data_IF_464158260011
#
_entry.id   IF_464158260011
#
_cell.length_a   1.000
_cell.length_b   1.000
_cell.length_c   1.000
_cell.angle_alpha   90.00
_cell.angle_beta   90.00
_cell.angle_gamma   90.00
#
_symmetry.space_group_name_H-M   'P 1'
#
loop_
_entity.id
_entity.type
_entity.pdbx_description
1 polymer ?
#
# COMPACT_ATOMS: atom_id res chain seq x y z
N UNK A 1 12.98 11.67 7.02
CA UNK A 1 13.32 11.79 8.47
C UNK A 1 12.54 10.27 9.51
N UNK A 2 12.77 10.32 10.48
CA UNK A 2 11.45 9.06 10.70
C UNK A 2 10.68 9.41 11.66
N UNK A 3 9.82 9.33 10.93
CA UNK A 3 7.78 9.12 11.33
C UNK A 3 7.51 7.58 12.23
N UNK A 4 6.84 8.07 13.38
CA UNK A 4 6.26 6.78 14.39
C UNK A 4 4.96 7.07 14.38
N UNK A 5 3.68 6.61 13.96
CA UNK A 5 2.69 6.39 14.48
C UNK A 5 2.66 5.78 16.04
N UNK A 6 2.32 6.79 16.75
CA UNK A 6 2.29 5.80 18.45
C UNK A 6 0.50 5.76 18.53
N UNK A 7 -0.15 5.32 19.50
CA UNK A 7 -1.36 5.26 19.66
C UNK A 7 -2.18 6.98 19.29
N UNK A 8 -1.96 7.38 20.19
CA UNK A 8 -2.56 8.83 20.17
C UNK A 8 -1.62 10.10 19.54
N UNK A 9 -0.52 9.83 19.01
CA UNK A 9 0.15 10.92 18.80
C UNK A 9 1.14 10.30 17.00
N UNK A 10 1.39 11.02 16.23
CA UNK A 10 2.38 10.97 15.33
C UNK A 10 3.66 12.09 15.78
N UNK A 11 5.01 11.08 15.98
CA UNK A 11 6.10 11.45 16.12
C UNK A 11 6.88 11.25 15.03
N UNK A 12 7.38 12.68 15.18
CA UNK A 12 8.62 12.85 13.71
C UNK A 12 10.10 13.41 14.15
N UNK A 13 11.08 12.49 14.33
CA UNK A 13 11.90 12.93 14.22
C UNK A 13 13.36 12.68 13.11
N UNK A 14 14.11 14.31 13.64
CA UNK A 14 15.67 14.58 12.60
C UNK A 14 16.06 12.77 12.53
N UNK A 15 16.59 12.73 11.53
CA UNK A 15 17.95 12.33 11.51
C UNK A 15 18.90 12.30 11.63
N UNK A 16 19.35 13.36 11.50
CA UNK A 16 20.61 14.47 11.67
C UNK A 16 20.02 15.66 12.77
N UNK A 17 20.49 15.81 13.69
CA UNK A 17 20.81 17.02 14.13
C UNK A 17 20.86 16.90 16.03
N UNK A 18 22.01 17.50 16.38
CA UNK A 18 21.95 17.57 17.89
C UNK A 18 21.25 18.67 18.24
N UNK A 19 20.39 19.79 17.62
CA UNK A 19 19.41 20.98 18.32
C UNK A 19 18.27 20.73 17.62
N UNK A 20 17.80 20.13 16.56
CA UNK A 20 16.68 20.01 16.30
C UNK A 20 15.87 18.47 17.24
N UNK A 21 14.36 19.70 17.58
CA UNK A 21 13.46 19.04 18.34
C UNK A 21 12.60 18.13 17.99
N UNK A 22 12.79 16.52 19.07
CA UNK A 22 11.47 15.42 18.52
C UNK A 22 10.12 16.64 17.88
N UNK A 23 9.62 16.47 17.36
CA UNK A 23 7.35 16.88 17.05
C UNK A 23 6.95 16.05 17.32
N UNK A 24 6.27 16.54 17.96
CA UNK A 24 4.33 15.90 18.96
C UNK A 24 3.27 16.16 18.09
N UNK A 25 2.30 15.13 17.48
CA UNK A 25 1.54 15.84 17.16
C UNK A 25 0.37 15.27 17.14
N UNK A 26 -0.23 15.15 18.81
CA UNK A 26 -1.31 14.75 18.91
C UNK A 26 -2.87 14.68 18.01
N UNK A 27 -3.73 13.10 17.57
CA UNK A 27 -3.77 13.58 16.73
C UNK A 27 -5.99 13.77 16.70
N UNK A 28 -6.11 14.09 18.27
CA UNK A 28 -6.86 14.87 18.76
C UNK A 28 -7.34 16.19 18.17
N UNK A 29 -6.02 16.92 18.37
CA UNK A 29 -5.90 18.19 17.94
C UNK A 29 -5.79 18.47 16.27
N UNK A 30 -5.45 17.27 15.42
CA UNK A 30 -5.39 17.51 14.04
C UNK A 30 -7.18 17.67 13.75
N UNK A 31 -7.28 19.05 13.02
CA UNK A 31 -8.54 19.77 12.05
C UNK A 31 -8.77 18.88 11.32
N UNK A 32 -7.60 18.70 10.03
CA UNK A 32 -7.43 18.45 8.62
C UNK A 32 -5.68 17.91 7.98
N UNK A 33 -5.41 17.15 7.43
CA UNK A 33 -4.34 16.56 6.78
C UNK A 33 -4.89 17.18 4.94
N UNK A 34 -3.60 17.84 4.47
CA UNK A 34 -3.32 18.18 3.27
C UNK A 34 -2.41 17.86 2.61
N UNK A 35 -2.27 17.04 1.24
CA UNK A 35 -0.87 16.60 0.72
C UNK A 35 -0.98 17.33 -0.74
N UNK A 36 -0.55 18.32 -0.90
CA UNK A 36 -0.52 19.14 -2.28
C UNK A 36 1.02 18.93 -2.62
N UNK A 37 0.44 18.55 -4.30
CA UNK A 37 1.51 18.14 -5.05
C UNK A 37 2.46 16.82 -4.53
N UNK A 38 2.02 16.23 -4.10
CA UNK A 38 3.00 14.96 -3.45
C UNK A 38 4.61 15.18 -2.80
N UNK A 39 4.64 16.31 -2.38
CA UNK A 39 5.85 16.88 -2.26
C UNK A 39 5.97 17.22 -0.21
N UNK A 40 4.74 17.85 0.52
CA UNK A 40 5.03 18.34 1.30
C UNK A 40 3.65 18.30 2.41
N UNK A 41 3.53 17.06 3.48
CA UNK A 41 2.36 16.95 4.48
C UNK A 41 2.01 18.07 5.40
N UNK A 42 0.81 18.98 5.00
CA UNK A 42 0.05 19.23 5.81
C UNK A 42 -0.61 18.90 7.10
N UNK A 43 -0.43 19.47 8.37
CA UNK A 43 -1.56 19.13 9.57
C UNK A 43 -1.95 20.34 10.03
N UNK A 44 -3.10 20.86 9.72
CA UNK A 44 -3.81 22.44 10.21
C UNK A 44 -4.36 21.91 11.58
N UNK A 45 -4.29 22.25 12.68
CA UNK A 45 -4.24 22.07 13.85
C UNK A 45 -5.57 22.76 14.19
N UNK A 46 -6.05 22.46 15.02
CA UNK A 46 -7.79 22.80 15.56
C UNK A 46 -7.44 24.39 16.31
N UNK A 47 -6.55 24.74 16.68
CA UNK A 47 -5.75 26.22 17.13
C UNK A 47 -5.25 26.65 16.19
N UNK A 48 -5.51 26.86 14.93
CA UNK A 48 -5.25 27.19 13.85
C UNK A 48 -3.71 27.23 13.56
N UNK A 49 -2.65 26.09 14.33
CA UNK A 49 -1.19 26.30 14.12
C UNK A 49 -1.19 25.64 12.89
N UNK A 50 -0.15 25.65 11.75
CA UNK A 50 0.34 24.43 10.53
C UNK A 50 1.36 23.77 10.70
N UNK A 51 1.18 22.46 10.93
CA UNK A 51 2.45 21.49 10.99
C UNK A 51 3.41 21.21 9.45
N UNK A 52 4.08 21.64 8.89
CA UNK A 52 4.93 21.40 8.04
C UNK A 52 5.47 19.83 7.89
N UNK A 53 5.47 18.93 7.15
CA UNK A 53 6.01 17.62 7.21
C UNK A 53 6.88 17.27 5.58
N UNK A 54 8.23 17.42 5.77
CA UNK A 54 8.89 17.50 4.07
C UNK A 54 8.93 15.39 4.10
N UNK A 55 7.97 15.09 3.85
CA UNK A 55 8.04 13.50 4.14
C UNK A 55 6.92 12.80 3.71
N UNK A 56 6.74 12.97 2.34
CA UNK A 56 5.55 11.86 1.69
C UNK A 56 5.15 10.87 2.21
N UNK A 57 6.50 10.04 2.76
CA UNK A 57 6.34 8.49 2.81
C UNK A 57 5.50 8.07 3.73
N UNK A 58 5.38 9.41 4.79
CA UNK A 58 5.04 9.21 6.41
C UNK A 58 2.95 9.06 5.87
N UNK A 59 2.24 9.17 4.56
CA UNK A 59 0.94 9.22 4.66
C UNK A 59 0.93 7.67 3.96
N UNK A 60 1.70 7.60 2.95
CA UNK A 60 1.82 6.46 1.58
C UNK A 60 2.08 5.14 2.63
N UNK A 61 2.77 4.85 3.21
CA UNK A 61 3.80 3.64 3.53
C UNK A 61 3.19 3.30 4.85
N UNK A 62 2.86 3.68 5.86
CA UNK A 62 2.57 3.70 6.82
C UNK A 62 1.00 3.19 7.10
N UNK A 63 0.96 1.83 7.43
CA UNK A 63 -0.62 1.59 8.05
C UNK A 63 -1.46 1.88 9.31
N UNK A 64 -0.38 2.53 10.09
CA UNK A 64 -1.15 2.94 10.99
C UNK A 64 -1.70 4.53 11.07
N UNK A 65 -1.12 5.44 9.95
CA UNK A 65 -1.83 6.21 8.93
C UNK A 65 -3.38 6.44 8.36
N UNK A 66 -3.53 5.28 7.91
CA UNK A 66 -5.15 4.78 7.74
C UNK A 66 -6.26 4.77 9.05
N UNK A 67 -5.23 4.04 9.76
CA UNK A 67 -6.13 3.46 11.19
C UNK A 67 -6.15 5.21 11.75
N UNK A 68 -5.13 6.01 11.95
CA UNK A 68 -5.53 7.24 12.52
C UNK A 68 -6.29 8.07 12.10
N UNK A 69 -6.81 7.94 10.72
CA UNK A 69 -7.70 8.92 9.75
C UNK A 69 -9.29 8.61 10.48
N UNK A 70 -9.48 7.14 10.70
CA UNK A 70 -10.71 6.55 10.44
C UNK A 70 -10.68 6.43 12.30
N UNK A 71 -9.93 6.31 13.36
CA UNK A 71 -10.15 6.42 14.92
C UNK A 71 -10.04 7.64 14.66
N UNK A 72 -9.62 8.67 14.77
CA UNK A 72 -9.81 10.32 15.03
C UNK A 72 -11.17 11.18 14.09
N UNK A 73 -11.22 10.28 13.10
CA UNK A 73 -12.34 11.19 12.34
C UNK A 73 -11.60 12.56 11.64
N UNK A 74 -10.21 11.84 11.09
CA UNK A 74 -9.73 13.32 10.72
C UNK A 74 -9.86 13.40 9.07
N UNK A 75 -10.29 14.31 8.56
CA UNK A 75 -10.27 14.94 7.22
C UNK A 75 -8.79 14.41 6.43
N UNK A 76 -8.75 14.22 5.28
CA UNK A 76 -7.78 14.14 4.69
C UNK A 76 -8.08 14.41 3.26
N UNK A 77 -7.07 15.16 2.28
CA UNK A 77 -7.38 15.44 1.00
C UNK A 77 -5.68 15.64 0.11
N UNK A 78 -5.66 14.77 -0.82
CA UNK A 78 -4.40 14.68 -1.30
C UNK A 78 -5.04 14.88 -2.77
N UNK A 79 -4.11 16.33 -2.94
CA UNK A 79 -3.79 16.91 -4.19
C UNK A 79 -2.81 15.98 -5.58
N UNK A 80 -3.04 15.38 -6.10
CA UNK A 80 -2.69 14.50 -7.13
C UNK A 80 -3.12 14.58 -8.34
N UNK A 81 -2.55 15.46 -9.30
CA UNK A 81 -3.07 16.03 -10.77
C UNK A 81 -3.22 14.73 -11.42
N UNK A 82 -4.87 15.02 -11.72
CA UNK A 82 -5.16 14.23 -12.95
C UNK A 82 -6.40 12.78 -11.99
N UNK A 83 -6.90 13.03 -10.39
CA UNK A 83 -7.46 11.74 -9.83
C UNK A 83 -8.72 11.69 -10.31
N UNK A 84 -8.39 10.70 -10.90
CA UNK A 84 -10.18 10.13 -11.24
C UNK A 84 -10.80 9.17 -10.46
N UNK A 85 -12.02 9.99 -10.14
CA UNK A 85 -12.37 9.35 -8.75
C UNK A 85 -13.00 8.18 -8.69
N UNK A 86 -12.65 7.34 -8.03
CA UNK A 86 -13.15 5.82 -8.38
C UNK A 86 -13.52 5.99 -6.68
N UNK A 87 -15.02 5.34 -6.43
CA UNK A 87 -15.56 4.91 -5.23
C UNK A 87 -14.92 3.54 -4.76
N UNK A 88 -14.84 3.17 -3.31
CA UNK A 88 -14.21 1.89 -3.00
C UNK A 88 -15.07 0.60 -3.53
N UNK A 89 -16.60 1.09 -3.86
CA UNK A 89 -17.06 0.23 -4.91
C UNK A 89 -16.74 -0.41 -6.28
N UNK A 90 -15.79 1.32 -7.03
CA UNK A 90 -15.36 0.71 -8.20
C UNK A 90 -14.10 0.35 -7.82
N UNK A 91 -13.43 0.27 -6.68
CA UNK A 91 -12.01 -0.01 -6.68
C UNK A 91 -12.23 -1.82 -6.27
N UNK A 92 -12.89 -2.29 -5.43
CA UNK A 92 -13.35 -3.18 -5.18
C UNK A 92 -13.88 -4.34 -6.85
N UNK A 93 -14.42 -3.68 -7.40
CA UNK A 93 -15.03 -4.51 -8.82
C UNK A 93 -13.81 -4.27 -10.06
N UNK A 94 -12.67 -3.60 -9.91
CA UNK A 94 -11.53 -3.49 -10.51
C UNK A 94 -10.39 -4.57 -9.93
N UNK A 95 -10.48 -4.47 -8.71
CA UNK A 95 -9.26 -5.10 -8.24
C UNK A 95 -10.00 -6.61 -7.99
N UNK A 96 -10.94 -7.55 -8.57
CA UNK A 96 -10.94 -8.39 -8.41
C UNK A 96 -11.03 -9.18 -10.00
N UNK A 97 -11.01 -7.72 -10.97
CA UNK A 97 -10.77 -7.88 -12.35
C UNK A 97 -9.14 -8.43 -12.75
N UNK A 98 -8.54 -7.39 -11.93
CA UNK A 98 -7.10 -6.98 -11.91
C UNK A 98 -6.54 -8.88 -11.10
N UNK A 99 -6.87 -9.20 -10.65
CA UNK A 99 -6.68 -10.37 -9.24
C UNK A 99 -6.45 -11.52 -10.10
N UNK A 100 -7.82 -12.09 -11.13
CA UNK A 100 -7.83 -12.88 -11.95
C UNK A 100 -7.25 -12.67 -13.04
N UNK A 101 -6.93 -11.20 -13.91
CA UNK A 101 -5.92 -11.59 -14.77
C UNK A 101 -4.67 -12.07 -14.43
N UNK A 102 -4.07 -11.09 -13.53
CA UNK A 102 -2.90 -11.29 -13.11
C UNK A 102 -2.47 -13.01 -12.28
N UNK A 103 -3.74 -13.35 -11.43
CA UNK A 103 -3.52 -14.88 -11.41
C UNK A 103 -3.06 -15.74 -12.53
N UNK A 104 -4.48 -16.22 -13.34
CA UNK A 104 -4.47 -16.56 -14.67
C UNK A 104 -3.27 -16.07 -15.59
N UNK A 105 -2.66 -15.27 -15.91
CA UNK A 105 -1.41 -14.61 -16.15
C UNK A 105 0.08 -15.49 -15.77
N UNK A 106 0.14 -15.28 -14.16
CA UNK A 106 1.34 -15.96 -13.48
C UNK A 106 1.14 -17.13 -12.95
N UNK A 107 -0.27 -17.62 -13.06
CA UNK A 107 -0.20 -19.48 -12.63
C UNK A 107 0.20 -19.99 -14.46
N UNK A 108 -0.05 -19.91 -15.62
CA UNK A 108 0.69 -19.74 -16.76
C UNK A 108 1.97 -19.81 -16.39
N UNK A 109 2.45 -18.71 -16.73
CA UNK A 109 4.26 -18.41 -16.76
C UNK A 109 4.42 -19.64 -15.66
N UNK A 110 4.31 -19.87 -14.65
CA UNK A 110 4.91 -20.44 -13.12
C UNK A 110 4.85 -22.10 -14.12
N UNK A 111 3.86 -22.61 -14.48
CA UNK A 111 3.28 -24.39 -14.60
C UNK A 111 4.29 -24.30 -16.20
N UNK A 112 4.38 -23.30 -17.01
CA UNK A 112 5.81 -23.50 -17.98
C UNK A 112 7.03 -23.48 -17.93
N UNK A 113 7.33 -23.38 -16.64
CA UNK A 113 8.97 -22.84 -16.18
C UNK A 113 9.22 -24.29 -14.99
N UNK A 114 8.05 -24.14 -14.12
CA UNK A 114 8.47 -24.89 -12.92
C UNK A 114 7.84 -26.22 -12.29
N UNK A 115 6.84 -26.26 -13.20
CA UNK A 115 5.94 -27.31 -13.19
C UNK A 115 4.46 -27.30 -12.82
N UNK A 116 3.41 -28.40 -12.83
CA UNK A 116 2.20 -28.17 -12.30
C UNK A 116 2.12 -28.01 -11.11
N UNK A 117 2.69 -28.30 -10.18
CA UNK A 117 2.57 -28.63 -8.67
C UNK A 117 2.81 -27.47 -8.26
N UNK A 118 3.46 -26.50 -8.85
CA UNK A 118 3.60 -24.66 -8.80
C UNK A 118 2.69 -23.71 -9.02
N UNK A 119 1.88 -23.45 -8.16
CA UNK A 119 0.82 -22.17 -8.27
C UNK A 119 0.68 -20.98 -7.42
N UNK A 120 0.27 -19.59 -7.84
CA UNK A 120 0.21 -18.62 -6.92
C UNK A 120 -1.31 -19.11 -6.97
N UNK A 121 -1.48 -18.48 -5.20
CA UNK A 121 -2.57 -17.66 -5.04
C UNK A 121 -2.58 -16.22 -4.75
N UNK A 122 -3.69 -15.67 -4.41
CA UNK A 122 -3.85 -14.33 -4.56
C UNK A 122 -4.60 -13.74 -3.61
N UNK A 123 -4.63 -12.93 -3.08
CA UNK A 123 -6.02 -12.20 -2.35
C UNK A 123 -6.12 -10.72 -2.30
N UNK A 124 -7.23 -10.11 -2.17
CA UNK A 124 -7.63 -8.52 -2.37
C UNK A 124 -6.99 -7.90 -0.56
N UNK A 125 -6.33 -7.35 -0.31
CA UNK A 125 -6.25 -6.79 0.54
C UNK A 125 -7.03 -5.02 0.30
N UNK A 126 -8.01 -4.69 1.13
CA UNK A 126 -8.31 -3.24 1.24
C UNK A 126 -8.04 -2.60 3.03
N UNK A 127 -7.27 -1.55 2.19
CA UNK A 127 -6.54 -0.85 3.69
C UNK A 127 -7.19 0.36 3.27
N UNK A 128 -7.35 0.92 4.50
CA UNK A 128 -7.75 2.42 4.13
C UNK A 128 -7.23 3.60 3.27
N UNK A 129 -6.42 3.52 3.04
CA UNK A 129 -5.04 4.85 2.24
C UNK A 129 -5.41 3.66 0.98
N UNK A 130 -5.06 2.33 1.03
CA UNK A 130 -4.71 1.79 -0.29
C UNK A 130 -5.37 -0.05 -0.52
N UNK A 131 -5.79 -0.10 -1.89
CA UNK A 131 -5.99 -1.75 -2.20
C UNK A 131 -5.08 -2.21 -2.80
N UNK A 132 -4.69 -3.37 -2.57
CA UNK A 132 -3.84 -4.18 -3.43
C UNK A 132 -4.06 -5.65 -3.34
N UNK A 133 -3.31 -6.48 -4.17
CA UNK A 133 -3.10 -7.74 -4.35
C UNK A 133 -1.71 -8.34 -3.78
N UNK A 134 -2.26 -9.16 -3.20
CA UNK A 134 -1.13 -9.97 -2.31
C UNK A 134 -0.68 -11.37 -2.95
N UNK A 135 0.42 -11.60 -3.38
CA UNK A 135 0.70 -13.07 -4.12
C UNK A 135 1.25 -14.03 -3.19
N UNK A 136 0.41 -15.62 -2.92
CA UNK A 136 1.50 -16.28 -2.39
C UNK A 136 1.94 -17.84 -3.38
N UNK A 137 2.91 -18.42 -3.06
CA UNK A 137 3.47 -19.49 -3.26
C UNK A 137 2.97 -20.43 -3.09
N UNK A 138 2.38 -21.15 -3.71
CA UNK A 138 2.17 -22.31 -3.22
C UNK A 138 2.55 -24.08 -4.60
N UNK A 139 3.21 -24.97 -3.30
CA UNK A 139 3.46 -25.99 -4.07
C UNK A 139 2.85 -27.17 -3.41
N UNK A 140 2.11 -27.81 -4.83
CA UNK A 140 0.91 -28.70 -4.08
C UNK A 140 0.00 -28.72 -3.21
N UNK A 141 -0.68 -27.15 -3.43
CA UNK A 141 -1.79 -26.89 -2.60
C UNK A 141 -1.37 -26.03 -1.00
N UNK A 142 -0.25 -26.29 -0.89
CA UNK A 142 0.73 -25.71 0.36
C UNK A 142 1.56 -24.74 0.32
N UNK A 143 1.19 -24.04 1.41
CA UNK A 143 2.30 -22.42 1.33
C UNK A 143 3.49 -22.60 1.11
N UNK A 144 4.95 -22.10 0.42
CA UNK A 144 5.89 -22.55 0.15
C UNK A 144 6.39 -21.43 1.28
N UNK A 145 6.32 -21.52 2.41
CA UNK A 145 7.02 -20.56 3.61
C UNK A 145 8.41 -20.06 3.38
N UNK A 146 9.29 -20.75 2.21
CA UNK A 146 10.60 -21.06 2.35
C UNK A 146 10.71 -19.46 1.25
N UNK A 147 10.29 -19.46 -0.01
CA UNK A 147 9.98 -18.39 -0.93
C UNK A 147 8.87 -17.39 -0.65
N UNK A 148 8.46 -17.70 0.22
CA UNK A 148 7.56 -16.00 0.96
C UNK A 148 8.19 -15.16 2.21
N UNK A 149 8.13 -14.05 1.89
CA UNK A 149 8.80 -12.90 2.63
C UNK A 149 7.55 -12.82 3.85
N UNK A 150 8.16 -13.09 5.40
CA UNK A 150 7.19 -12.22 6.28
C UNK A 150 6.99 -10.66 7.15
N UNK A 151 7.46 -9.97 5.68
CA UNK A 151 7.01 -9.03 5.65
C UNK A 151 5.95 -8.31 4.82
N UNK A 152 4.69 -8.60 5.36
CA UNK A 152 3.55 -8.61 4.76
C UNK A 152 3.29 -7.33 6.29
N UNK A 153 2.30 -6.29 5.66
CA UNK A 153 1.44 -5.82 6.66
C UNK A 153 0.83 -6.32 7.94
N UNK A 154 0.34 -7.24 7.23
CA UNK A 154 -0.56 -8.30 8.17
C UNK A 154 -0.09 -9.84 8.86
N UNK A 155 1.43 -9.70 8.86
CA UNK A 155 2.02 -11.21 9.27
C UNK A 155 1.70 -12.21 8.49
N UNK A 156 1.03 -12.44 7.67
CA UNK A 156 1.06 -12.99 6.10
C UNK A 156 1.87 -13.74 5.34
N UNK A 157 2.66 -14.45 5.14
CA UNK A 157 3.40 -14.61 4.32
C UNK A 157 3.10 -14.31 2.83
N UNK A 158 3.97 -13.75 2.44
CA UNK A 158 3.98 -13.35 0.98
C UNK A 158 5.17 -13.47 -0.08
N UNK A 159 5.07 -13.35 -1.87
CA UNK A 159 6.21 -13.41 -2.39
C UNK A 159 6.02 -12.06 -2.42
N UNK A 160 5.04 -11.06 -3.35
CA UNK A 160 4.97 -9.85 -3.42
C UNK A 160 3.69 -9.01 -2.94
N UNK A 161 3.35 -7.71 -2.90
CA UNK A 161 2.22 -7.23 -2.98
C UNK A 161 2.16 -6.13 -4.30
N UNK A 162 1.32 -6.39 -5.25
CA UNK A 162 0.85 -5.52 -6.04
C UNK A 162 -0.18 -4.36 -5.21
N UNK A 163 -0.03 -2.65 -5.82
CA UNK A 163 -1.02 -2.04 -5.36
C UNK A 163 -1.58 -1.41 -6.67
N UNK A 164 -2.77 -1.47 -6.26
CA UNK A 164 -4.04 -1.31 -7.51
C UNK A 164 -4.56 -0.09 -6.97
N UNK A 165 -4.45 0.54 -6.19
CA UNK A 165 -5.41 2.13 -5.76
C UNK A 165 -5.09 2.61 -4.49
N UNK A 166 -4.77 3.94 -4.73
CA UNK A 166 -4.63 4.87 -3.34
C UNK A 166 -5.84 5.93 -2.76
N UNK A 167 -6.02 5.99 -1.49
CA UNK A 167 -6.60 6.84 -1.32
C UNK A 167 -6.32 8.60 -1.73
N UNK A 168 -6.81 8.91 -2.20
CA UNK A 168 -6.90 10.75 -2.26
C UNK A 168 -7.71 11.31 -1.71
N UNK A 169 -9.15 11.15 -1.30
CA UNK A 169 -9.77 11.76 -0.38
C UNK A 169 -10.37 11.34 0.44
N UNK A 170 -10.61 11.01 2.05
CA UNK A 170 -11.54 11.01 3.40
C UNK A 170 -12.12 12.07 3.68
N UNK A 171 -13.30 11.63 3.44
CA UNK A 171 -14.48 12.42 4.50
C UNK A 171 -14.78 11.20 5.68
N UNK A 172 -14.65 12.04 6.79
CA UNK A 172 -14.98 11.05 8.01
C UNK A 172 -15.93 11.08 8.14
N UNK A 173 -17.15 12.14 7.66
CA UNK A 173 -18.79 12.25 8.21
C UNK A 173 -19.48 11.43 7.78
N UNK A 174 -19.13 10.87 6.29
CA UNK A 174 -19.79 9.77 5.61
C UNK A 174 -19.23 8.44 5.56
N UNK A 175 -17.75 7.80 6.30
CA UNK A 175 -17.15 7.43 6.37
C UNK A 175 -16.61 6.52 4.60
N UNK A 176 -16.48 7.98 3.67
CA UNK A 176 -16.00 7.47 2.40
C UNK A 176 -14.74 8.11 2.01
N UNK A 177 -14.01 6.94 0.83
CA UNK A 177 -12.95 7.75 0.28
C UNK A 177 -13.31 7.67 -0.94
N UNK A 178 -12.52 9.00 -1.77
CA UNK A 178 -12.07 8.76 -3.08
C UNK A 178 -10.57 8.41 -3.76
N UNK A 179 -10.40 7.15 -4.89
CA UNK A 179 -9.10 7.11 -4.75
C UNK A 179 -8.75 7.28 -5.78
N UNK A 180 -7.83 6.92 -6.34
CA UNK A 180 -7.10 6.70 -7.91
C UNK A 180 -6.36 5.43 -7.95
N UNK A 181 -6.29 5.04 -9.32
CA UNK A 181 -5.76 3.63 -9.42
C UNK A 181 -4.49 4.21 -10.30
N UNK A 182 -4.15 2.91 -10.39
CA UNK A 182 -2.44 2.81 -10.32
C UNK A 182 -2.23 1.87 -11.83
N UNK A 183 -1.27 2.58 -12.69
CA UNK A 183 -1.36 2.05 -14.24
C UNK A 183 -1.77 0.44 -14.06
N UNK A 184 -0.81 -0.39 -13.45
CA UNK A 184 -0.87 -1.84 -13.22
C UNK A 184 -2.76 -2.30 -13.15
N UNK A 185 -3.56 -1.99 -12.71
CA UNK A 185 -4.63 -1.81 -12.50
C UNK A 185 -5.50 -1.54 -13.73
N UNK A 186 -4.81 -0.44 -14.42
CA UNK A 186 -5.48 -0.01 -15.31
C UNK A 186 -5.11 -0.27 -16.93
N UNK A 187 -4.29 -1.16 -16.82
CA UNK A 187 -3.53 -1.15 -18.24
C UNK A 187 -3.05 -2.61 -17.92
N UNK A 188 -3.22 -3.67 -19.09
CA UNK A 188 -3.36 -5.23 -18.84
C UNK A 188 -1.69 -5.56 -19.03
N UNK A 189 -0.90 -4.47 -19.91
CA UNK A 189 0.17 -4.95 -20.34
C UNK A 189 1.18 -4.40 -19.02
N UNK A 190 0.80 -3.62 -18.27
CA UNK A 190 1.85 -2.93 -17.15
C UNK A 190 1.46 -3.76 -16.15
N UNK A 191 0.20 -4.39 -15.81
CA UNK A 191 0.12 -5.59 -15.17
C UNK A 191 0.82 -6.59 -15.32
N UNK A 192 0.80 -7.34 -16.66
CA UNK A 192 1.86 -8.40 -16.82
C UNK A 192 2.93 -7.98 -16.43
N UNK A 193 3.52 -7.12 -17.55
CA UNK A 193 5.23 -6.37 -16.76
C UNK A 193 5.10 -6.73 -15.33
N UNK A 194 4.61 -6.02 -14.30
CA UNK A 194 4.61 -6.24 -13.17
C UNK A 194 5.00 -7.14 -12.63
N UNK A 195 3.99 -8.03 -12.96
CA UNK A 195 3.93 -9.60 -12.32
C UNK A 195 6.03 -10.11 -12.79
N UNK A 196 5.72 -10.35 -13.80
CA UNK A 196 7.46 -10.41 -14.80
C UNK A 196 8.26 -10.18 -13.51
N UNK A 197 8.29 -9.36 -13.78
CA UNK A 197 9.44 -8.34 -12.98
C UNK A 197 9.35 -8.50 -11.21
N UNK A 198 8.47 -8.34 -10.73
CA UNK A 198 8.15 -8.13 -9.25
C UNK A 198 8.21 -9.40 -8.29
N UNK A 199 7.13 -10.35 -9.13
CA UNK A 199 6.55 -11.86 -8.79
C UNK A 199 7.43 -12.69 -9.20
N UNK A 200 7.23 -12.93 -10.59
CA UNK A 200 7.94 -14.42 -10.89
C UNK A 200 9.60 -13.94 -10.80
N UNK A 201 10.04 -13.26 -11.45
CA UNK A 201 11.73 -12.72 -11.18
C UNK A 201 12.13 -13.16 -9.42
N UNK A 202 11.24 -13.18 -8.49
CA UNK A 202 11.86 -13.06 -6.95
C UNK A 202 11.53 -14.74 -7.17
N UNK A 203 10.68 -15.12 -7.20
CA UNK A 203 10.25 -16.79 -7.23
C UNK A 203 11.33 -17.61 -8.15
N UNK A 204 12.16 -17.14 -9.42
CA UNK A 204 12.82 -17.43 -10.03
C UNK A 204 14.24 -17.51 -9.84
N UNK A 205 14.55 -16.56 -9.08
CA UNK A 205 15.70 -16.08 -8.68
C UNK A 205 15.94 -17.36 -6.97
N UNK A 206 14.92 -17.27 -6.36
CA UNK A 206 15.26 -18.37 -5.42
C UNK A 206 15.38 -19.53 -4.93
N UNK A 207 14.58 -20.58 -6.80
CA UNK A 207 15.07 -21.72 -6.75
C UNK A 207 15.89 -22.09 -7.62
N UNK A 208 17.03 -20.81 -7.98
CA UNK A 208 18.22 -21.19 -9.10
C UNK A 208 19.03 -21.05 -7.88
N UNK A 209 19.15 -21.24 -6.36
CA UNK A 209 19.87 -21.40 -4.90
C UNK A 209 19.91 -22.33 -5.00
N UNK A 210 19.31 -23.67 -5.16
CA UNK A 210 18.70 -25.07 -4.95
C UNK A 210 19.53 -25.84 -5.58
N UNK A 211 20.31 -25.14 -6.49
CA UNK A 211 21.14 -26.14 -7.61
C UNK A 211 22.73 -26.02 -7.63
N UNK A 212 23.43 -25.30 -6.78
CA UNK A 212 24.28 -25.56 -6.96
C UNK A 212 25.38 -26.23 -5.46
#
# INVERSE_FOLDING_TARGET
MAARYEEDKLVIKPLFSLFKRKTEIPYEKIERIEFPQGEDVFFYMKNGKVIKVNDPGIVIFYTGFGEMLRKYRIPYKCLLEGTADASIQKVREKADQVKEAALTYANRSLKEKLGSEYELDAKIVERIVSTTIEFRLLKNGYVLEEANQDNSIDNEPLVDEMDLAYLCEWNPEYEEGKYTFLEEAENTQACEEYIDRVVLENIYKEEEIEYE
#
